data_IF_960098857067
#
_entry.id   IF_960098857067
#
_cell.length_a   1.000
_cell.length_b   1.000
_cell.length_c   1.000
_cell.angle_alpha   90.00
_cell.angle_beta   90.00
_cell.angle_gamma   90.00
#
_symmetry.space_group_name_H-M   'P 1'
#
loop_
_entity.id
_entity.type
_entity.pdbx_description
1 polymer ?
#
# COMPACT_ATOMS: atom_id res chain seq x y z
N UNK A 1 27.86 -22.40 -35.66
CA UNK A 1 27.57 -23.55 -34.82
C UNK A 1 27.98 -22.59 -33.50
N UNK A 2 26.61 -23.07 -32.50
CA UNK A 2 26.78 -23.04 -30.77
C UNK A 2 28.30 -23.09 -30.74
N UNK A 3 29.34 -22.24 -29.23
CA UNK A 3 30.37 -22.12 -28.69
C UNK A 3 30.16 -23.45 -27.71
N UNK A 4 31.50 -24.13 -27.51
CA UNK A 4 31.11 -25.36 -26.69
C UNK A 4 30.66 -24.78 -25.37
N UNK A 5 31.28 -23.55 -24.69
CA UNK A 5 29.95 -23.44 -23.17
C UNK A 5 28.60 -22.78 -23.61
N UNK A 6 28.47 -22.43 -24.73
CA UNK A 6 26.80 -22.63 -25.25
C UNK A 6 26.21 -23.73 -25.17
N UNK A 7 26.64 -25.05 -25.82
CA UNK A 7 26.77 -26.25 -25.57
C UNK A 7 25.90 -26.76 -24.35
N UNK A 8 27.45 -26.63 -23.20
CA UNK A 8 27.06 -26.88 -22.29
C UNK A 8 25.58 -25.97 -21.02
N UNK A 9 26.24 -25.03 -21.20
CA UNK A 9 24.80 -24.62 -20.74
C UNK A 9 23.53 -24.65 -21.28
N UNK A 10 23.11 -25.19 -22.33
CA UNK A 10 21.67 -25.58 -23.27
C UNK A 10 21.68 -26.96 -22.44
N UNK A 11 22.99 -28.21 -22.58
CA UNK A 11 22.82 -29.69 -21.56
C UNK A 11 22.20 -29.52 -20.24
N UNK A 12 22.75 -28.09 -19.47
CA UNK A 12 22.71 -27.88 -18.03
C UNK A 12 21.37 -27.24 -17.87
N UNK A 13 20.55 -26.56 -18.60
CA UNK A 13 18.96 -25.96 -18.94
C UNK A 13 17.71 -27.14 -18.53
N UNK A 14 18.48 -28.06 -19.84
CA UNK A 14 17.82 -29.11 -20.08
C UNK A 14 17.47 -30.40 -18.91
N UNK A 15 18.72 -30.31 -17.74
CA UNK A 15 18.58 -30.79 -16.80
C UNK A 15 17.83 -30.29 -15.33
N UNK A 16 17.41 -28.84 -15.34
CA UNK A 16 16.55 -28.45 -14.73
C UNK A 16 15.37 -29.02 -14.20
N UNK A 17 14.71 -29.66 -13.18
CA UNK A 17 13.49 -30.17 -13.18
C UNK A 17 12.81 -28.83 -12.92
N UNK A 18 11.49 -29.42 -14.05
CA UNK A 18 10.28 -28.48 -13.94
C UNK A 18 9.76 -28.87 -12.01
N UNK A 19 10.36 -27.81 -11.48
CA UNK A 19 9.58 -27.86 -9.88
C UNK A 19 7.97 -27.50 -10.05
N UNK A 20 7.54 -28.76 -10.54
CA UNK A 20 5.73 -28.55 -10.36
C UNK A 20 5.44 -28.75 -8.90
N UNK A 21 6.15 -27.78 -7.57
CA UNK A 21 6.02 -27.87 -6.47
C UNK A 21 4.95 -29.19 -6.24
N UNK A 22 5.35 -30.10 -5.60
CA UNK A 22 3.81 -30.86 -5.47
C UNK A 22 2.93 -30.35 -4.32
N UNK A 23 1.40 -30.61 -4.46
CA UNK A 23 0.27 -29.90 -3.53
C UNK A 23 1.13 -30.00 -2.39
N UNK A 24 1.70 -30.89 -1.70
CA UNK A 24 1.89 -31.23 -0.16
C UNK A 24 2.80 -30.34 0.08
N UNK A 25 3.87 -29.83 -0.46
CA UNK A 25 5.01 -28.67 -0.65
C UNK A 25 4.32 -27.29 -0.36
N UNK A 26 2.97 -26.95 -1.37
CA UNK A 26 2.62 -26.04 -1.45
C UNK A 26 1.08 -25.60 -0.28
N UNK A 27 0.79 -26.71 0.17
CA UNK A 27 -0.10 -26.60 1.32
C UNK A 27 0.66 -26.78 3.06
N UNK A 28 1.85 -26.97 3.02
CA UNK A 28 2.89 -26.51 4.25
C UNK A 28 3.31 -24.99 4.18
N UNK A 29 3.83 -25.06 2.58
CA UNK A 29 4.52 -23.47 3.02
C UNK A 29 2.96 -22.22 2.83
N UNK A 30 1.87 -22.34 2.48
CA UNK A 30 0.75 -21.81 2.86
C UNK A 30 0.18 -21.97 4.53
N UNK A 31 0.59 -23.50 4.81
CA UNK A 31 0.49 -23.50 6.37
C UNK A 31 1.32 -22.83 7.35
N UNK A 32 2.91 -22.75 7.01
CA UNK A 32 3.53 -21.85 7.92
C UNK A 32 3.08 -20.17 7.61
N UNK A 33 3.18 -19.92 6.64
CA UNK A 33 2.55 -18.62 6.36
C UNK A 33 1.09 -18.40 7.24
N UNK A 34 0.08 -19.23 7.65
CA UNK A 34 -0.81 -19.22 8.43
C UNK A 34 -0.26 -19.17 10.12
N UNK A 35 0.28 -19.82 9.82
CA UNK A 35 1.51 -20.01 11.40
C UNK A 35 1.82 -19.14 12.00
N UNK A 36 2.96 -18.47 11.28
CA UNK A 36 3.22 -16.57 11.35
C UNK A 36 2.49 -15.96 11.02
N UNK A 37 1.52 -15.51 10.40
CA UNK A 37 0.34 -14.38 10.65
C UNK A 37 -0.27 -14.82 12.05
N UNK A 38 -0.65 -15.87 12.79
CA UNK A 38 -0.92 -15.97 13.82
C UNK A 38 -0.06 -15.69 14.84
N UNK A 39 1.02 -15.74 14.97
CA UNK A 39 2.02 -15.24 15.80
C UNK A 39 2.40 -14.01 15.61
N UNK A 40 2.24 -13.66 14.67
CA UNK A 40 2.05 -12.07 14.48
C UNK A 40 0.98 -11.51 15.32
N UNK A 41 -0.16 -11.98 15.25
CA UNK A 41 -1.58 -11.39 15.76
C UNK A 41 -1.61 -11.64 17.18
N UNK A 42 -0.65 -12.72 17.26
CA UNK A 42 -0.62 -13.12 18.69
C UNK A 42 -0.20 -11.87 19.94
N UNK A 43 1.53 -11.32 18.79
CA UNK A 43 2.80 -10.47 19.51
C UNK A 43 1.68 -8.74 19.70
N UNK A 44 1.01 -9.09 18.35
CA UNK A 44 -0.12 -7.37 18.68
C UNK A 44 -0.97 -7.47 19.34
N UNK A 45 -1.73 -8.63 19.99
CA UNK A 45 -2.37 -8.79 20.84
C UNK A 45 -1.65 -8.31 22.66
N UNK A 46 -0.56 -9.28 22.22
CA UNK A 46 -0.05 -8.46 23.85
C UNK A 46 0.75 -7.25 23.93
N UNK A 47 1.02 -6.20 22.73
CA UNK A 47 1.54 -5.06 22.79
C UNK A 47 0.21 -4.31 22.97
N UNK A 48 -0.98 -4.47 22.36
CA UNK A 48 -1.99 -4.15 23.00
C UNK A 48 -2.56 -4.19 24.02
N UNK A 49 -2.27 -5.42 24.84
CA UNK A 49 -2.78 -5.39 25.99
C UNK A 49 -2.06 -5.17 27.04
N UNK A 50 -0.63 -4.65 26.61
CA UNK A 50 0.39 -3.58 27.46
C UNK A 50 0.08 -2.45 27.78
N UNK A 51 -0.37 -1.79 26.61
CA UNK A 51 -0.88 -0.59 26.46
C UNK A 51 -2.38 -0.55 27.20
N UNK A 52 -2.82 -1.26 27.28
CA UNK A 52 -4.22 -0.85 28.07
C UNK A 52 -4.29 -1.35 29.76
N UNK A 53 -3.25 -2.43 29.81
CA UNK A 53 -2.64 -2.45 31.55
C UNK A 53 -2.39 -1.16 32.26
N UNK A 54 -1.54 -0.12 30.69
CA UNK A 54 -0.58 1.00 31.26
C UNK A 54 -1.89 2.23 31.67
N UNK A 55 -2.84 2.15 31.01
CA UNK A 55 -4.43 2.88 30.96
C UNK A 55 -5.17 2.52 32.27
N UNK A 56 -5.71 1.05 31.79
CA UNK A 56 -6.50 0.56 32.93
C UNK A 56 -6.08 0.92 34.33
N UNK A 57 -4.91 0.66 34.97
CA UNK A 57 -4.84 0.87 36.30
C UNK A 57 -4.76 2.13 36.98
N UNK A 58 -5.22 3.16 35.55
CA UNK A 58 -5.21 4.80 36.46
C UNK A 58 -6.41 4.95 36.42
N UNK A 59 -7.63 4.13 35.55
CA UNK A 59 -9.17 4.33 35.72
C UNK A 59 -9.98 3.31 36.57
N UNK A 60 -9.32 2.48 37.36
CA UNK A 60 -9.89 1.60 37.61
C UNK A 60 -10.20 1.70 39.19
N UNK A 61 -9.04 3.15 39.94
CA UNK A 61 -9.26 3.68 41.17
C UNK A 61 -10.37 4.57 40.99
N UNK A 62 -10.46 5.41 39.94
CA UNK A 62 -11.96 6.38 39.88
C UNK A 62 -13.25 5.59 40.01
N UNK A 63 -13.31 4.01 40.05
CA UNK A 63 -14.42 3.20 39.71
C UNK A 63 -15.27 2.83 40.77
N UNK A 64 -14.01 1.93 41.85
CA UNK A 64 -14.36 1.22 43.11
C UNK A 64 -15.20 2.01 44.22
N UNK A 65 -15.33 3.68 44.32
CA UNK A 65 -16.36 4.35 45.02
C UNK A 65 -17.98 3.77 44.36
N UNK A 66 -18.34 3.80 43.28
CA UNK A 66 -19.65 3.99 42.99
C UNK A 66 -20.42 2.81 42.78
N UNK A 67 -19.49 1.56 43.10
CA UNK A 67 -20.27 0.11 42.68
C UNK A 67 -20.36 -0.99 43.89
N UNK A 68 -21.00 0.04 45.11
CA UNK A 68 -21.22 -0.74 46.30
C UNK A 68 -22.52 -0.11 46.61
N UNK A 69 -23.70 -0.71 45.77
CA UNK A 69 -25.33 -1.35 45.91
C UNK A 69 -25.97 -1.83 45.01
N UNK A 70 -25.96 -3.07 45.24
CA UNK A 70 -27.05 -4.01 44.80
C UNK A 70 -26.06 -5.36 44.05
N UNK A 71 -26.76 -6.53 44.03
CA UNK A 71 -25.84 -7.51 43.77
C UNK A 71 -26.72 -8.12 42.14
N UNK A 72 -25.96 -8.28 40.94
CA UNK A 72 -26.35 -8.82 39.76
C UNK A 72 -26.12 -10.57 39.83
N UNK A 73 -27.18 -10.63 39.10
CA UNK A 73 -27.83 -12.02 39.08
C UNK A 73 -26.19 -12.71 38.05
N UNK A 74 -26.30 -14.31 38.23
CA UNK A 74 -25.27 -15.13 37.20
C UNK A 74 -25.22 -14.76 35.86
N UNK A 75 -24.01 -14.99 35.17
CA UNK A 75 -24.33 -15.09 33.90
C UNK A 75 -24.59 -16.48 32.96
N UNK A 76 -25.11 -16.58 32.33
CA UNK A 76 -26.11 -17.58 31.52
C UNK A 76 -24.98 -18.19 30.62
N UNK A 77 -24.04 -19.11 30.82
CA UNK A 77 -23.33 -19.97 30.01
C UNK A 77 -23.99 -20.28 28.61
N UNK A 78 -22.87 -19.62 27.95
CA UNK A 78 -23.29 -19.69 26.44
C UNK A 78 -21.94 -20.19 26.14
N UNK A 79 -22.14 -21.90 25.37
CA UNK A 79 -21.10 -22.90 24.80
C UNK A 79 -20.86 -22.38 23.57
N UNK A 80 -19.10 -22.48 23.64
CA UNK A 80 -18.57 -22.24 22.57
C UNK A 80 -18.28 -23.68 21.84
N UNK A 81 -18.79 -24.15 20.64
CA UNK A 81 -18.56 -25.02 19.49
C UNK A 81 -17.13 -24.50 18.67
N UNK A 82 -16.04 -24.42 18.85
CA UNK A 82 -15.63 -24.20 17.64
C UNK A 82 -15.70 -25.57 16.61
N UNK A 83 -16.04 -25.17 15.32
CA UNK A 83 -15.85 -26.55 14.41
C UNK A 83 -15.11 -25.62 13.48
N UNK A 84 -13.93 -26.86 13.38
CA UNK A 84 -13.01 -26.54 12.33
C UNK A 84 -12.84 -27.49 11.78
N UNK A 85 -13.60 -27.55 10.63
CA UNK A 85 -13.83 -28.52 9.50
C UNK A 85 -13.83 -27.74 8.15
N UNK A 86 -13.19 -27.48 7.01
CA UNK A 86 -13.23 -27.05 6.06
C UNK A 86 -14.72 -26.94 5.42
N UNK A 87 -15.68 -25.80 4.97
CA UNK A 87 -16.59 -25.92 4.29
C UNK A 87 -15.78 -24.19 3.63
N UNK A 88 -16.31 -24.07 2.09
CA UNK A 88 -16.39 -22.90 1.65
C UNK A 88 -17.40 -22.43 2.12
N UNK A 89 -17.17 -21.56 3.35
CA UNK A 89 -18.25 -20.36 3.99
C UNK A 89 -19.05 -20.21 3.00
N UNK A 90 -20.30 -20.68 3.32
CA UNK A 90 -21.74 -20.32 2.57
C UNK A 90 -21.77 -18.67 2.95
N UNK A 91 -21.71 -18.05 2.01
CA UNK A 91 -21.57 -16.46 2.56
C UNK A 91 -23.74 -16.39 2.79
N UNK A 92 -23.53 -15.58 4.01
CA UNK A 92 -25.07 -15.93 4.53
C UNK A 92 -25.81 -14.71 3.68
N UNK A 93 -26.64 -15.13 3.04
CA UNK A 93 -27.60 -13.82 2.11
C UNK A 93 -28.04 -12.81 2.38
N UNK A 94 -28.24 -12.57 3.68
CA UNK A 94 -28.32 -11.17 4.51
C UNK A 94 -27.11 -10.13 3.92
N UNK A 95 -25.91 -10.72 4.65
CA UNK A 95 -25.35 -9.57 3.72
C UNK A 95 -25.17 -9.48 2.04
N UNK A 96 -25.12 -10.28 1.31
CA UNK A 96 -25.23 -10.06 -0.05
C UNK A 96 -26.50 -9.38 -0.16
N UNK A 97 -27.74 -9.67 0.07
CA UNK A 97 -29.20 -8.67 0.20
C UNK A 97 -28.45 -6.97 0.40
N UNK A 98 -28.08 -6.87 1.71
CA UNK A 98 -27.50 -5.89 2.32
C UNK A 98 -26.64 -4.73 1.81
N UNK A 99 -25.47 -5.56 0.65
CA UNK A 99 -24.41 -5.22 0.08
C UNK A 99 -24.76 -4.81 -1.22
N UNK A 100 -25.98 -5.65 -2.01
CA UNK A 100 -26.54 -5.01 -3.22
C UNK A 100 -27.43 -4.09 -3.24
N UNK A 101 -28.37 -3.97 -2.15
CA UNK A 101 -29.29 -2.65 -1.65
C UNK A 101 -28.04 -1.40 -1.21
N UNK A 102 -27.60 -1.16 -0.58
CA UNK A 102 -26.48 -0.45 -0.70
C UNK A 102 -25.93 0.34 -1.83
N UNK A 103 -25.29 -0.45 -2.20
CA UNK A 103 -24.83 -0.36 -3.76
C UNK A 103 -25.57 0.49 -4.81
N UNK A 104 -27.25 -0.27 -4.85
CA UNK A 104 -27.48 0.45 -5.85
C UNK A 104 -28.37 1.52 -4.83
N UNK A 105 -28.47 1.67 -4.02
CA UNK A 105 -29.39 3.18 -2.94
C UNK A 105 -27.75 3.88 -3.09
N UNK A 106 -26.12 3.69 -2.89
CA UNK A 106 -25.27 5.09 -3.24
C UNK A 106 -25.11 5.28 -4.79
N UNK A 107 -25.54 4.81 -5.75
CA UNK A 107 -25.11 4.79 -7.13
C UNK A 107 -26.15 4.87 -8.19
N UNK A 108 -27.27 4.35 -7.91
CA UNK A 108 -28.49 4.95 -8.48
C UNK A 108 -28.28 3.35 -10.12
N UNK A 109 -27.19 2.56 -10.27
CA UNK A 109 -27.00 1.60 -11.07
C UNK A 109 -27.79 0.37 -10.33
N UNK A 110 -28.14 -0.05 -11.62
CA UNK A 110 -28.66 -1.72 -11.25
C UNK A 110 -27.80 -2.42 -12.01
N UNK A 111 -26.99 -2.86 -11.24
CA UNK A 111 -26.02 -3.75 -11.78
C UNK A 111 -25.87 -5.12 -10.26
N UNK A 112 -25.92 -6.60 -11.06
CA UNK A 112 -25.93 -7.21 -9.48
C UNK A 112 -24.18 -8.24 -9.71
N UNK A 113 -23.75 -7.82 -8.83
CA UNK A 113 -22.74 -7.91 -8.62
C UNK A 113 -22.21 -9.72 -7.85
N UNK A 114 -21.60 -10.37 -8.28
CA UNK A 114 -21.61 -12.05 -7.73
C UNK A 114 -20.16 -11.76 -6.39
N UNK A 115 -21.17 -11.78 -5.23
CA UNK A 115 -19.91 -12.26 -4.16
C UNK A 115 -19.66 -13.53 -3.92
N UNK A 116 -18.52 -13.41 -3.52
CA UNK A 116 -17.70 -14.86 -3.51
C UNK A 116 -16.31 -15.00 -1.86
N UNK A 117 -16.41 -13.71 -1.55
CA UNK A 117 -15.65 -13.70 -0.45
C UNK A 117 -16.21 -12.83 0.99
N UNK A 118 -16.24 -13.64 1.64
CA UNK A 118 -16.58 -12.92 2.96
C UNK A 118 -15.24 -12.99 4.00
N UNK A 119 -14.72 -11.82 3.99
CA UNK A 119 -13.89 -11.52 5.49
C UNK A 119 -14.22 -11.18 6.60
N UNK A 120 -14.01 -11.98 7.69
CA UNK A 120 -14.61 -11.11 9.18
C UNK A 120 -13.59 -10.74 9.88
N UNK A 121 -13.74 -10.00 10.08
CA UNK A 121 -11.99 -9.43 11.36
C UNK A 121 -13.13 -8.83 12.41
N UNK A 122 -12.71 -8.20 13.43
CA UNK A 122 -13.15 -7.82 14.69
C UNK A 122 -13.27 -6.52 14.57
N UNK A 123 -13.30 -5.52 13.78
CA UNK A 123 -13.71 -4.23 13.74
C UNK A 123 -14.79 -4.14 12.28
N UNK A 124 -14.47 -5.17 11.36
CA UNK A 124 -15.38 -4.62 9.89
C UNK A 124 -15.91 -6.13 9.30
N UNK A 125 -16.61 -6.43 8.97
CA UNK A 125 -16.88 -7.69 8.14
C UNK A 125 -17.10 -6.75 6.21
N UNK A 126 -16.00 -7.62 5.39
CA UNK A 126 -15.80 -7.30 4.11
C UNK A 126 -16.09 -7.94 3.39
N UNK A 127 -17.19 -8.13 2.40
CA UNK A 127 -17.84 -8.67 1.35
C UNK A 127 -17.04 -8.06 -0.02
N UNK A 128 -16.20 -8.98 -0.50
CA UNK A 128 -16.36 -8.52 -1.88
C UNK A 128 -16.27 -9.98 -3.18
N UNK A 129 -16.35 -9.17 -4.36
CA UNK A 129 -16.51 -10.29 -5.33
C UNK A 129 -14.98 -10.80 -5.94
N UNK A 130 -14.81 -11.93 -6.27
CA UNK A 130 -13.39 -12.86 -6.80
C UNK A 130 -12.40 -11.36 -7.32
N UNK A 131 -13.24 -11.00 -8.00
CA UNK A 131 -12.09 -9.94 -8.88
C UNK A 131 -12.27 -8.63 -8.51
N UNK A 132 -12.66 -8.20 -7.06
CA UNK A 132 -13.05 -6.68 -6.55
C UNK A 132 -13.51 -5.97 -7.65
N UNK A 133 -14.62 -6.38 -8.05
CA UNK A 133 -15.13 -5.89 -8.81
C UNK A 133 -16.47 -4.43 -7.57
N UNK A 134 -16.64 -5.37 -6.78
CA UNK A 134 -17.64 -4.94 -6.10
C UNK A 134 -16.82 -5.25 -4.67
N UNK A 135 -16.66 -4.29 -3.18
CA UNK A 135 -16.07 -4.40 -2.01
C UNK A 135 -17.24 -3.36 -1.09
N UNK A 136 -17.79 -4.64 -0.21
CA UNK A 136 -18.85 -3.80 0.46
C UNK A 136 -18.19 -4.02 2.45
N UNK A 137 -18.08 -2.87 3.17
CA UNK A 137 -17.37 -2.86 4.38
C UNK A 137 -18.39 -3.04 5.64
N UNK A 138 -19.22 -3.77 6.36
CA UNK A 138 -19.76 -3.76 7.53
C UNK A 138 -19.85 -3.30 8.93
N UNK A 139 -20.35 -2.90 9.48
CA UNK A 139 -19.96 -3.19 10.72
C UNK A 139 -19.58 -4.53 11.49
N UNK A 140 -18.88 -4.78 12.08
CA UNK A 140 -18.73 -6.30 12.66
C UNK A 140 -19.84 -6.97 13.39
N UNK A 141 -20.22 -8.23 12.67
CA UNK A 141 -21.65 -9.01 13.49
C UNK A 141 -22.98 -8.34 12.88
N UNK A 142 -22.88 -7.27 12.46
CA UNK A 142 -24.21 -6.65 11.70
C UNK A 142 -24.13 -6.48 10.32
N UNK A 143 -25.66 -6.32 9.53
CA UNK A 143 -25.41 -5.87 8.36
C UNK A 143 -25.42 -4.66 7.89
N UNK A 144 -24.90 -3.28 8.91
CA UNK A 144 -25.21 -2.14 9.08
C UNK A 144 -23.85 -1.67 8.01
N UNK A 145 -24.20 -1.36 6.56
CA UNK A 145 -22.81 -0.92 5.45
C UNK A 145 -22.31 0.15 6.31
N UNK A 146 -21.31 0.48 6.52
CA UNK A 146 -20.30 1.42 6.45
C UNK A 146 -19.55 2.24 5.39
N UNK A 147 -19.66 0.94 4.05
CA UNK A 147 -18.50 1.87 3.14
C UNK A 147 -19.05 1.09 2.00
N UNK A 148 -19.45 1.43 0.29
CA UNK A 148 -19.39 0.51 -0.66
C UNK A 148 -17.77 1.17 -1.52
N UNK A 149 -17.84 0.25 -2.44
CA UNK A 149 -17.40 0.48 -3.59
C UNK A 149 -17.61 -0.44 -4.79
N UNK A 150 -17.62 -0.07 -6.14
CA UNK A 150 -18.14 -0.65 -6.92
C UNK A 150 -16.93 -0.26 -8.43
N UNK A 151 -17.56 -1.20 -9.41
CA UNK A 151 -16.51 -0.60 -10.82
C UNK A 151 -17.67 -0.91 -11.95
N UNK A 152 -17.61 -0.22 -12.78
CA UNK A 152 -18.36 0.04 -13.74
C UNK A 152 -17.61 0.26 -14.93
N UNK A 153 -18.09 -0.14 -16.24
CA UNK A 153 -17.65 0.68 -17.44
C UNK A 153 -18.19 1.76 -17.84
N UNK A 154 -17.59 2.39 -18.60
CA UNK A 154 -18.37 4.17 -18.73
C UNK A 154 -19.50 4.50 -19.25
N UNK A 155 -19.72 2.92 -20.22
CA UNK A 155 -21.08 3.18 -21.49
C UNK A 155 -22.36 2.54 -20.19
N UNK A 156 -21.89 2.00 -19.08
CA UNK A 156 -22.93 1.57 -17.81
C UNK A 156 -23.52 2.57 -17.14
N UNK A 157 -22.65 3.74 -17.14
CA UNK A 157 -23.00 5.16 -16.04
C UNK A 157 -24.36 6.10 -16.34
N UNK A 158 -25.48 6.07 -15.80
CA UNK A 158 -26.38 6.84 -16.35
C UNK A 158 -25.61 8.49 -16.42
N UNK A 159 -26.52 8.94 -17.03
CA UNK A 159 -26.45 10.33 -17.53
C UNK A 159 -26.25 11.53 -16.54
N UNK A 160 -26.11 11.31 -15.39
CA UNK A 160 -26.43 12.15 -14.06
C UNK A 160 -24.77 12.26 -13.42
N UNK A 161 -24.06 10.62 -14.25
CA UNK A 161 -22.42 10.84 -14.10
C UNK A 161 -21.68 11.60 -15.26
N UNK A 162 -22.28 12.12 -16.41
CA UNK A 162 -21.06 12.10 -17.09
C UNK A 162 -20.86 13.74 -17.54
N UNK A 163 -20.84 14.66 -16.15
CA UNK A 163 -20.60 15.39 -16.09
C UNK A 163 -18.91 15.58 -15.11
N UNK A 164 -19.09 14.50 -14.36
CA UNK A 164 -17.60 14.11 -14.00
C UNK A 164 -16.70 13.60 -14.57
N UNK A 165 -17.53 12.35 -15.73
CA UNK A 165 -16.55 11.92 -16.77
C UNK A 165 -15.90 12.96 -17.76
N UNK A 166 -16.97 13.70 -18.06
CA UNK A 166 -15.95 15.25 -18.65
C UNK A 166 -15.33 16.19 -18.02
N UNK A 167 -15.38 16.49 -16.55
CA UNK A 167 -14.47 17.21 -15.89
C UNK A 167 -13.06 16.12 -15.76
N UNK A 168 -12.93 14.73 -15.45
CA UNK A 168 -11.60 14.09 -15.69
C UNK A 168 -10.94 13.94 -17.40
N UNK A 169 -12.38 14.53 -18.40
CA UNK A 169 -11.44 13.76 -19.61
C UNK A 169 -11.21 15.58 -19.89
N UNK A 170 -11.81 16.38 -19.62
CA UNK A 170 -10.99 18.02 -19.73
C UNK A 170 -9.65 18.13 -19.07
N UNK A 171 -9.80 17.21 -17.90
CA UNK A 171 -7.97 17.53 -17.49
C UNK A 171 -7.53 16.88 -17.84
N UNK A 172 -7.72 15.38 -18.38
CA UNK A 172 -6.16 14.73 -18.93
C UNK A 172 -5.68 15.29 -20.89
N UNK A 173 -6.91 16.54 -21.24
CA UNK A 173 -6.69 16.69 -22.16
C UNK A 173 -5.62 18.27 -21.84
N UNK A 174 -5.56 18.89 -20.97
CA UNK A 174 -4.48 19.48 -20.05
C UNK A 174 -2.98 19.00 -20.32
N UNK A 175 -2.91 17.88 -19.84
CA UNK A 175 -1.38 17.09 -20.43
C UNK A 175 -1.34 16.57 -21.35
N UNK A 176 -1.68 16.83 -22.62
CA UNK A 176 -1.42 16.29 -23.98
C UNK A 176 -1.36 14.69 -23.56
N UNK A 177 -2.19 13.80 -23.01
CA UNK A 177 -2.66 12.22 -22.35
C UNK A 177 -3.64 12.05 -23.37
N UNK A 178 -3.61 10.84 -24.15
CA UNK A 178 -4.78 10.50 -24.77
C UNK A 178 -5.50 9.75 -23.47
N UNK A 179 -6.87 10.70 -23.93
CA UNK A 179 -8.01 9.81 -23.08
C UNK A 179 -8.41 8.70 -23.40
N UNK A 180 -8.26 7.41 -22.40
CA UNK A 180 -8.40 5.72 -22.68
C UNK A 180 -9.05 5.23 -21.39
N UNK A 181 -9.82 6.36 -21.30
CA UNK A 181 -10.49 5.76 -19.80
C UNK A 181 -11.66 4.60 -20.24
N UNK A 182 -12.26 3.93 -19.33
CA UNK A 182 -12.73 2.70 -19.90
C UNK A 182 -13.46 2.27 -18.68
N UNK A 183 -13.03 2.61 -17.73
CA UNK A 183 -13.47 2.04 -16.05
C UNK A 183 -14.02 2.95 -15.37
N UNK A 184 -14.98 3.04 -14.33
CA UNK A 184 -14.88 3.69 -13.61
C UNK A 184 -15.58 2.97 -11.95
N UNK A 185 -14.47 3.64 -11.17
CA UNK A 185 -14.46 3.29 -9.38
C UNK A 185 -15.44 4.26 -8.86
N UNK A 186 -16.79 3.90 -8.57
CA UNK A 186 -17.26 4.79 -7.04
C UNK A 186 -17.29 4.08 -6.08
N UNK A 187 -17.27 5.12 -5.16
CA UNK A 187 -16.69 4.69 -3.71
C UNK A 187 -18.07 5.87 -2.91
N UNK A 188 -18.75 5.41 -1.62
CA UNK A 188 -18.79 5.74 -0.91
C UNK A 188 -19.01 5.18 0.26
N UNK A 189 -18.30 6.17 1.49
CA UNK A 189 -17.43 5.62 2.65
C UNK A 189 -17.88 6.69 3.40
N UNK A 190 -17.09 6.95 4.75
CA UNK A 190 -16.87 7.88 6.16
C UNK A 190 -16.65 8.92 5.87
N UNK A 191 -15.37 9.05 4.65
CA UNK A 191 -14.58 10.78 4.37
C UNK A 191 -15.23 11.04 3.26
N UNK A 192 -16.15 10.18 2.29
CA UNK A 192 -17.19 11.09 1.53
C UNK A 192 -17.56 10.34 0.15
N UNK A 193 -17.94 10.78 -1.06
CA UNK A 193 -18.35 9.65 -2.20
C UNK A 193 -17.62 10.63 -3.32
N UNK A 194 -17.23 9.64 -4.09
CA UNK A 194 -15.97 9.76 -5.35
C UNK A 194 -16.07 8.81 -6.15
N UNK A 195 -15.44 9.51 -7.30
CA UNK A 195 -15.65 8.58 -8.49
C UNK A 195 -13.79 8.99 -9.09
N UNK A 196 -13.58 7.70 -9.69
CA UNK A 196 -12.22 7.52 -9.86
C UNK A 196 -12.82 6.95 -11.38
N UNK A 197 -12.14 7.78 -12.47
CA UNK A 197 -11.87 6.93 -14.18
C UNK A 197 -10.54 6.38 -13.99
N UNK A 198 -10.43 5.11 -14.86
CA UNK A 198 -9.34 4.11 -14.72
C UNK A 198 -9.74 3.83 -16.44
N UNK A 199 -8.18 3.82 -17.07
CA UNK A 199 -7.56 3.40 -18.29
C UNK A 199 -7.38 2.05 -17.79
N UNK A 200 -6.92 1.27 -19.07
CA UNK A 200 -6.13 0.12 -19.40
C UNK A 200 -4.92 0.30 -18.58
N UNK A 201 -4.19 0.70 -19.09
CA UNK A 201 -2.61 1.31 -18.92
C UNK A 201 -2.74 1.87 -16.70
N UNK A 202 -3.67 1.33 -16.31
CA UNK A 202 -3.54 1.97 -14.81
C UNK A 202 -3.31 3.42 -14.61
N UNK A 203 -3.61 4.42 -15.63
CA UNK A 203 -3.86 5.61 -15.58
C UNK A 203 -5.55 6.26 -14.87
N UNK A 204 -5.32 7.17 -13.60
CA UNK A 204 -6.64 7.45 -12.82
C UNK A 204 -6.65 8.99 -12.73
N UNK A 205 -7.92 9.28 -12.71
CA UNK A 205 -8.48 10.28 -12.17
C UNK A 205 -9.34 10.35 -11.24
N UNK A 206 -9.41 11.06 -10.39
CA UNK A 206 -10.46 10.65 -8.72
C UNK A 206 -11.03 12.61 -9.22
N UNK A 207 -12.42 12.43 -9.06
CA UNK A 207 -13.32 13.29 -9.14
C UNK A 207 -14.48 13.18 -7.73
N UNK A 208 -14.31 14.74 -6.80
CA UNK A 208 -15.24 14.32 -5.93
C UNK A 208 -16.86 15.00 -6.46
N UNK A 209 -17.63 13.65 -5.95
CA UNK A 209 -19.39 14.22 -6.60
C UNK A 209 -19.52 15.37 -6.13
N UNK A 210 -19.38 16.03 -4.84
CA UNK A 210 -19.97 16.88 -4.53
C UNK A 210 -19.86 18.13 -5.01
N UNK A 211 -18.72 18.27 -5.34
CA UNK A 211 -17.79 19.66 -5.72
C UNK A 211 -17.21 19.67 -7.48
N UNK A 212 -17.34 18.42 -8.30
CA UNK A 212 -17.67 18.21 -9.48
C UNK A 212 -15.97 18.62 -9.48
N UNK A 213 -15.00 18.35 -8.80
CA UNK A 213 -13.43 19.34 -8.61
C UNK A 213 -12.53 17.41 -9.30
N UNK A 214 -11.55 17.59 -9.85
CA UNK A 214 -10.19 16.52 -9.90
C UNK A 214 -9.55 16.78 -8.21
N UNK A 215 -9.70 15.42 -7.57
CA UNK A 215 -9.02 15.48 -6.19
C UNK A 215 -7.65 14.87 -6.11
N UNK A 216 -7.86 13.60 -7.14
CA UNK A 216 -6.18 12.67 -6.84
C UNK A 216 -6.03 12.39 -8.47
N UNK A 217 -5.10 12.34 -9.18
CA UNK A 217 -4.84 11.63 -10.18
C UNK A 217 -3.44 10.81 -10.36
N UNK A 218 -3.53 9.75 -10.92
CA UNK A 218 -1.88 9.35 -11.27
C UNK A 218 -2.05 9.07 -13.00
N UNK A 219 -1.13 9.14 -13.56
CA UNK A 219 -0.41 9.39 -14.82
C UNK A 219 0.73 8.95 -15.51
N UNK A 220 0.68 7.93 -16.47
CA UNK A 220 2.22 7.33 -16.91
C UNK A 220 2.51 8.16 -18.24
N UNK A 221 3.83 8.89 -18.19
CA UNK A 221 4.00 10.06 -18.78
C UNK A 221 5.11 8.62 -20.37
N UNK A 222 5.34 8.92 -21.48
CA UNK A 222 6.79 8.90 -21.92
C UNK A 222 7.61 9.83 -21.87
N UNK A 223 8.71 9.57 -21.44
CA UNK A 223 10.17 9.39 -21.06
C UNK A 223 10.37 10.52 -21.40
N UNK A 224 10.22 10.44 -23.01
CA UNK A 224 10.54 11.36 -23.84
C UNK A 224 10.05 13.14 -23.44
N UNK A 225 8.39 12.94 -22.94
CA UNK A 225 7.88 14.03 -23.09
C UNK A 225 8.08 14.96 -21.25
N UNK A 226 8.93 14.22 -20.83
CA UNK A 226 9.23 14.53 -19.63
C UNK A 226 10.24 15.67 -19.63
N UNK A 227 10.38 16.61 -18.70
CA UNK A 227 11.30 17.67 -18.76
C UNK A 227 12.48 16.97 -17.86
N UNK A 228 13.51 16.90 -18.91
CA UNK A 228 14.48 16.95 -18.84
C UNK A 228 15.24 17.09 -17.51
N UNK A 229 15.17 18.09 -17.25
CA UNK A 229 15.53 18.68 -15.58
C UNK A 229 14.70 17.41 -14.37
N UNK A 230 13.58 16.76 -14.47
CA UNK A 230 13.39 15.76 -13.52
C UNK A 230 14.44 14.55 -13.62
N UNK A 231 14.64 14.35 -14.65
CA UNK A 231 15.46 13.25 -15.20
C UNK A 231 17.05 13.58 -14.39
N UNK A 232 17.51 14.56 -15.13
CA UNK A 232 18.69 14.91 -14.48
C UNK A 232 18.65 15.06 -12.51
N UNK A 233 17.92 15.25 -12.30
CA UNK A 233 17.58 15.27 -10.68
C UNK A 233 17.75 13.66 -10.09
N UNK A 234 16.83 13.10 -10.95
CA UNK A 234 16.90 11.52 -10.69
C UNK A 234 18.24 10.79 -10.66
N UNK A 235 18.93 10.97 -11.55
CA UNK A 235 20.13 10.50 -12.27
C UNK A 235 21.46 10.88 -10.94
N UNK A 236 20.94 12.64 -10.74
CA UNK A 236 21.85 12.46 -9.48
C UNK A 236 21.52 12.42 -7.73
N UNK A 237 20.51 12.18 -8.00
CA UNK A 237 19.76 11.43 -6.20
C UNK A 237 20.55 10.14 -6.52
N UNK A 238 19.98 8.80 -7.93
CA UNK A 238 20.96 7.71 -7.52
C UNK A 238 22.44 7.43 -7.46
N UNK A 239 23.35 8.09 -7.80
CA UNK A 239 24.15 8.87 -8.22
C UNK A 239 24.77 8.97 -6.86
N UNK A 240 24.17 9.85 -5.91
CA UNK A 240 24.92 10.25 -4.40
C UNK A 240 24.25 8.86 -3.79
N UNK A 241 23.75 8.36 -3.96
CA UNK A 241 22.93 7.13 -3.47
C UNK A 241 24.25 5.86 -3.67
N UNK A 242 24.54 5.41 -4.82
CA UNK A 242 25.37 4.47 -5.31
C UNK A 242 27.10 4.57 -5.72
N UNK A 243 27.53 6.01 -6.56
CA UNK A 243 28.42 6.52 -6.60
C UNK A 243 28.52 5.55 -8.62
N UNK A 244 27.32 5.45 -9.05
CA UNK A 244 27.30 4.74 -10.22
C UNK A 244 26.48 6.01 -11.14
N UNK A 245 26.78 6.33 -12.30
CA UNK A 245 26.42 7.22 -13.36
C UNK A 245 25.92 6.47 -14.51
N UNK A 246 25.69 5.40 -14.53
CA UNK A 246 24.90 4.75 -15.41
C UNK A 246 23.52 4.40 -15.62
N UNK A 247 22.67 4.77 -15.07
CA UNK A 247 21.37 5.26 -14.54
C UNK A 247 20.32 5.31 -15.87
N UNK A 248 19.70 4.62 -16.75
CA UNK A 248 18.59 4.66 -17.73
C UNK A 248 17.08 4.49 -17.01
N UNK A 249 16.46 5.51 -17.20
CA UNK A 249 14.79 5.44 -17.17
C UNK A 249 14.18 4.82 -18.44
N UNK A 250 13.12 3.87 -18.47
CA UNK A 250 12.20 3.57 -19.25
C UNK A 250 11.14 4.04 -19.01
N UNK A 251 10.52 4.64 -17.59
CA UNK A 251 9.32 4.68 -16.94
C UNK A 251 9.16 6.07 -16.53
N UNK A 252 8.07 6.88 -16.67
CA UNK A 252 7.49 8.11 -15.96
C UNK A 252 6.37 8.05 -15.19
N UNK A 253 5.88 8.55 -13.88
CA UNK A 253 5.01 8.70 -13.53
C UNK A 253 4.51 10.49 -13.12
N UNK A 254 3.36 10.90 -12.77
CA UNK A 254 3.14 11.61 -12.41
C UNK A 254 1.89 11.62 -11.41
N UNK A 255 1.76 11.84 -10.40
CA UNK A 255 0.60 11.72 -9.34
C UNK A 255 0.40 13.08 -8.52
N UNK A 256 -0.87 13.25 -8.34
CA UNK A 256 -1.14 14.19 -7.11
C UNK A 256 -0.65 13.51 -5.86
N UNK A 257 0.18 14.51 -5.02
CA UNK A 257 0.23 13.81 -3.18
C UNK A 257 -0.10 15.14 -2.45
N UNK A 258 -0.82 14.88 -1.33
CA UNK A 258 -0.85 15.90 -0.33
C UNK A 258 -0.06 17.16 -0.47
N UNK A 259 1.06 16.90 -0.64
CA UNK A 259 2.29 17.97 -0.18
C UNK A 259 2.32 18.69 -1.62
N UNK A 260 2.25 17.83 -2.84
CA UNK A 260 2.28 18.75 -3.66
C UNK A 260 2.43 17.35 -5.29
N UNK A 261 1.86 18.15 -6.19
CA UNK A 261 2.03 17.04 -7.47
C UNK A 261 3.93 16.20 -7.45
N UNK A 262 3.48 14.70 -7.43
CA UNK A 262 5.40 14.23 -7.96
C UNK A 262 5.45 13.53 -8.91
N UNK A 263 6.55 13.70 -9.42
CA UNK A 263 7.28 13.12 -10.49
C UNK A 263 8.11 11.18 -9.90
N UNK A 264 7.41 10.24 -10.34
CA UNK A 264 8.01 9.04 -10.09
C UNK A 264 9.10 8.82 -11.52
N UNK A 265 10.45 9.09 -11.36
CA UNK A 265 11.24 8.41 -12.46
C UNK A 265 11.80 6.84 -12.10
N UNK A 266 12.06 6.11 -12.86
CA UNK A 266 12.02 4.89 -12.30
C UNK A 266 12.64 4.10 -13.73
N UNK A 267 13.72 3.03 -13.50
CA UNK A 267 13.71 1.61 -14.51
C UNK A 267 13.15 0.54 -14.19
N UNK A 268 11.78 -0.06 -14.69
CA UNK A 268 10.78 -0.55 -13.92
C UNK A 268 10.68 -1.94 -15.18
N UNK A 269 11.11 -2.94 -14.53
CA UNK A 269 11.20 -4.32 -14.80
C UNK A 269 10.05 -5.08 -15.45
N UNK A 270 9.18 -5.24 -14.13
CA UNK A 270 7.86 -5.72 -14.61
C UNK A 270 6.64 -4.83 -14.09
N UNK A 271 5.32 -4.63 -14.29
CA UNK A 271 4.59 -4.29 -13.58
C UNK A 271 4.57 -4.27 -11.71
N UNK A 272 5.42 -4.96 -11.22
CA UNK A 272 5.24 -5.26 -9.78
C UNK A 272 6.70 -4.25 -9.33
N UNK A 273 7.83 -4.34 -9.97
CA UNK A 273 9.28 -4.00 -10.00
C UNK A 273 9.75 -3.51 -11.13
N UNK A 274 10.43 -2.36 -9.97
CA UNK A 274 11.42 -1.27 -10.51
C UNK A 274 12.65 -1.51 -9.69
N UNK A 275 13.88 -1.71 -10.64
CA UNK A 275 14.88 -1.98 -10.01
C UNK A 275 15.94 -0.94 -9.72
N UNK A 276 15.48 0.48 -10.16
CA UNK A 276 15.46 1.76 -9.17
C UNK A 276 14.63 2.83 -9.24
N UNK A 277 13.96 3.69 -8.55
CA UNK A 277 12.99 4.85 -8.41
C UNK A 277 13.14 6.19 -8.21
N UNK A 278 13.38 7.23 -8.71
CA UNK A 278 12.82 8.31 -7.48
C UNK A 278 11.60 9.34 -7.76
N UNK A 279 11.23 9.55 -6.23
CA UNK A 279 10.08 10.53 -6.31
C UNK A 279 10.41 12.00 -6.14
N UNK A 280 10.15 13.20 -6.98
CA UNK A 280 10.79 14.31 -6.63
C UNK A 280 9.21 14.85 -7.09
N UNK A 281 9.29 15.88 -6.25
CA UNK A 281 8.43 17.39 -6.10
C UNK A 281 8.21 18.12 -7.50
N UNK A 282 7.05 17.85 -8.47
CA UNK A 282 6.77 18.22 -9.76
C UNK A 282 7.10 20.09 -9.34
N UNK A 283 6.63 20.82 -8.58
CA UNK A 283 6.70 22.42 -8.61
C UNK A 283 8.66 22.75 -7.65
N UNK A 284 8.68 21.90 -6.61
CA UNK A 284 9.61 22.10 -5.98
C UNK A 284 11.48 21.55 -6.49
N UNK A 285 11.25 20.27 -7.31
CA UNK A 285 12.31 20.02 -7.87
C UNK A 285 12.73 18.86 -6.34
N UNK A 286 12.20 18.77 -5.41
CA UNK A 286 13.05 18.12 -3.98
C UNK A 286 12.88 17.01 -4.56
N UNK A 287 14.11 16.20 -3.52
CA UNK A 287 13.85 14.50 -3.96
C UNK A 287 12.81 13.93 -2.47
N UNK A 288 11.99 13.52 -2.53
CA UNK A 288 11.30 12.35 -1.51
C UNK A 288 11.38 11.26 -1.01
N UNK A 289 11.82 10.74 -2.13
CA UNK A 289 12.01 8.99 -2.20
C UNK A 289 13.46 8.93 -3.14
N UNK A 290 14.20 8.02 -2.83
CA UNK A 290 15.16 7.08 -3.73
C UNK A 290 15.16 5.95 -3.22
N UNK A 291 14.98 4.76 -4.36
CA UNK A 291 15.38 3.53 -3.70
C UNK A 291 15.94 3.38 -5.01
N UNK A 292 17.14 2.38 -4.58
CA UNK A 292 18.50 1.54 -4.96
C UNK A 292 18.64 0.82 -4.30
N UNK A 293 19.18 -0.71 -4.34
CA UNK A 293 19.94 -1.62 -3.61
C UNK A 293 21.84 -0.96 -3.78
N UNK A 294 22.07 -0.72 -2.57
CA UNK A 294 23.55 -0.38 -2.79
C UNK A 294 24.51 -1.08 -1.96
N UNK A 295 25.69 -1.71 -1.98
CA UNK A 295 26.29 -2.16 -0.76
C UNK A 295 27.72 -0.86 -0.51
N UNK A 296 27.29 0.48 -1.01
CA UNK A 296 28.09 1.39 -0.74
C UNK A 296 28.06 1.47 0.78
N UNK A 297 26.90 2.03 1.21
CA UNK A 297 26.68 2.04 2.39
C UNK A 297 25.88 0.99 3.43
N UNK A 298 26.55 0.60 4.55
CA UNK A 298 26.22 -0.27 5.36
C UNK A 298 25.83 0.31 6.78
N UNK A 299 25.32 -0.01 7.19
CA UNK A 299 24.90 0.52 8.57
C UNK A 299 24.42 -0.34 9.70
N UNK A 300 25.21 -0.55 10.80
CA UNK A 300 24.92 -1.73 11.87
C UNK A 300 24.54 -1.45 12.78
N UNK A 301 24.11 0.11 12.83
CA UNK A 301 24.01 0.60 14.55
C UNK A 301 23.40 1.95 14.75
N UNK A 302 22.29 2.42 15.46
CA UNK A 302 21.55 3.88 15.23
C UNK A 302 22.96 4.61 15.60
N UNK A 303 23.99 4.28 16.34
CA UNK A 303 24.86 5.20 16.26
C UNK A 303 26.06 5.73 14.54
N UNK A 304 26.07 4.80 14.17
CA UNK A 304 26.32 4.97 12.70
C UNK A 304 25.63 5.38 11.86
N UNK A 305 24.14 4.85 12.15
CA UNK A 305 22.93 5.78 11.22
C UNK A 305 23.38 6.99 11.07
N UNK A 306 23.55 8.04 12.26
CA UNK A 306 23.47 8.93 11.85
C UNK A 306 24.61 9.47 11.64
N UNK A 307 26.39 8.61 11.41
CA UNK A 307 27.34 9.39 10.57
C UNK A 307 27.28 9.21 9.37
N UNK A 308 26.68 8.07 8.53
CA UNK A 308 26.27 7.42 7.21
C UNK A 308 25.13 8.23 6.78
N UNK A 309 24.19 8.41 7.84
CA UNK A 309 22.71 8.99 7.07
C UNK A 309 22.51 11.01 7.16
N UNK A 310 23.38 11.14 7.72
CA UNK A 310 23.37 12.86 7.91
C UNK A 310 24.08 13.41 6.56
N UNK A 311 25.04 12.91 6.08
CA UNK A 311 25.98 13.53 5.04
C UNK A 311 24.78 12.75 3.97
N UNK A 312 24.08 11.73 3.66
CA UNK A 312 23.65 11.38 2.70
C UNK A 312 21.89 11.76 2.57
N UNK A 313 21.79 12.33 3.62
CA UNK A 313 19.86 12.41 3.41
C UNK A 313 20.35 14.04 3.00
N UNK A 314 21.32 14.70 3.61
CA UNK A 314 21.94 15.84 3.23
C UNK A 314 22.06 16.38 1.75
N UNK A 315 22.56 15.33 1.04
CA UNK A 315 23.21 15.13 -0.22
C UNK A 315 22.01 15.30 -1.39
N UNK A 316 20.68 13.98 -0.87
CA UNK A 316 19.74 14.18 -1.77
C UNK A 316 18.89 14.78 -1.65
N UNK A 317 18.39 15.06 -0.88
CA UNK A 317 17.26 15.95 0.05
C UNK A 317 17.39 17.28 0.26
N UNK A 318 18.55 17.90 0.23
CA UNK A 318 18.94 19.11 1.10
C UNK A 318 18.56 19.11 2.02
N UNK A 319 17.98 18.28 3.01
CA UNK A 319 17.83 18.00 4.78
C UNK A 319 18.73 17.72 5.46
N UNK A 320 19.06 19.08 6.22
CA UNK A 320 20.02 18.77 7.59
C UNK A 320 19.67 18.45 8.65
N UNK A 321 19.42 17.02 8.81
CA UNK A 321 19.17 16.15 10.12
C UNK A 321 19.91 16.27 11.66
N UNK A 322 21.03 17.87 11.50
CA UNK A 322 21.02 17.99 12.76
C UNK A 322 20.55 17.93 13.69
N UNK A 323 20.97 17.73 14.99
CA UNK A 323 19.71 17.75 16.25
C UNK A 323 18.75 16.49 16.23
N UNK A 324 18.15 15.56 15.07
CA UNK A 324 17.62 14.84 15.09
C UNK A 324 17.63 13.30 15.80
N UNK A 325 16.65 13.29 16.68
CA UNK A 325 17.04 11.53 16.90
C UNK A 325 16.55 10.67 15.50
N UNK A 326 17.28 9.76 16.25
CA UNK A 326 17.34 8.40 15.45
C UNK A 326 16.71 7.22 15.94
N UNK A 327 16.03 6.52 15.96
CA UNK A 327 15.09 5.35 16.00
C UNK A 327 14.95 4.67 15.15
N UNK A 328 15.06 3.18 14.97
CA UNK A 328 14.62 1.47 14.20
C UNK A 328 15.51 0.42 14.40
N UNK A 329 16.06 0.57 13.53
CA UNK A 329 17.25 -0.86 13.38
C UNK A 329 16.85 -1.42 12.23
N UNK A 330 17.66 -2.45 11.74
CA UNK A 330 17.92 -3.14 10.31
C UNK A 330 16.63 -4.45 10.29
N UNK A 331 16.53 -5.01 11.67
CA UNK A 331 15.20 -5.70 12.14
C UNK A 331 13.56 -5.32 11.66
N UNK A 332 13.83 -3.68 11.54
CA UNK A 332 12.99 -2.88 11.14
C UNK A 332 12.75 -2.55 9.78
N UNK A 333 13.59 -3.03 8.88
CA UNK A 333 13.99 -2.39 7.64
C UNK A 333 14.56 -0.66 7.76
N UNK A 334 15.31 -0.46 8.58
CA UNK A 334 15.86 0.83 8.65
C UNK A 334 15.58 1.55 9.30
N UNK A 335 16.55 2.87 9.33
CA UNK A 335 16.23 4.15 10.36
C UNK A 335 15.45 4.99 9.98
N UNK A 336 14.61 5.90 11.28
CA UNK A 336 14.15 7.04 11.36
C UNK A 336 14.53 8.52 11.70
N UNK A 337 14.58 9.29 11.29
CA UNK A 337 15.63 10.71 11.34
C UNK A 337 14.13 11.60 12.12
N UNK A 338 14.23 12.22 13.13
CA UNK A 338 12.91 12.75 12.91
C UNK A 338 13.26 13.84 14.34
N UNK A 339 12.49 15.16 13.78
CA UNK A 339 11.98 16.30 15.08
C UNK A 339 11.31 16.80 14.93
N UNK A 340 10.52 17.12 16.21
CA UNK A 340 9.06 18.03 16.32
C UNK A 340 9.63 19.06 15.19
N UNK A 341 8.28 19.24 14.48
CA UNK A 341 7.80 20.56 13.48
C UNK A 341 8.96 19.93 12.26
N UNK A 342 9.78 19.46 11.95
CA UNK A 342 10.45 19.09 10.64
C UNK A 342 10.47 17.91 9.69
N UNK A 343 10.29 17.54 8.65
CA UNK A 343 10.15 16.68 7.55
C UNK A 343 11.07 15.53 8.60
N UNK A 344 10.21 14.06 8.99
CA UNK A 344 10.90 12.70 9.47
C UNK A 344 11.43 12.58 7.74
N UNK A 345 12.63 11.80 8.21
CA UNK A 345 13.87 10.94 6.96
C UNK A 345 14.12 10.09 7.27
N UNK A 346 13.01 8.97 6.54
CA UNK A 346 13.61 7.16 6.52
C UNK A 346 14.90 6.82 5.19
N UNK A 347 15.89 6.33 5.90
CA UNK A 347 16.72 5.14 5.14
C UNK A 347 16.21 3.75 5.46
N UNK A 348 16.19 3.61 4.24
CA UNK A 348 15.92 2.00 4.67
C UNK A 348 17.65 1.28 3.85
N UNK A 349 17.15 -0.08 4.84
CA UNK A 349 18.19 -1.13 4.88
C UNK A 349 17.85 -2.49 4.38
N UNK A 350 18.35 -3.08 4.03
CA UNK A 350 18.07 -4.59 3.41
C UNK A 350 17.84 -5.23 4.62
N UNK A 351 16.59 -6.62 4.77
CA UNK A 351 16.20 -6.85 6.06
C UNK A 351 17.25 -8.12 6.41
N UNK A 352 18.35 -7.49 7.08
CA UNK A 352 18.98 -8.67 7.58
C UNK A 352 18.21 -9.53 8.66
N UNK A 353 17.36 -10.45 8.74
CA UNK A 353 17.00 -11.56 9.04
C UNK A 353 18.53 -12.15 9.23
N UNK A 354 18.91 -12.22 10.53
CA UNK A 354 20.17 -12.96 11.34
C UNK A 354 22.02 -12.41 10.78
N UNK A 355 22.30 -10.92 10.25
CA UNK A 355 23.50 -10.49 10.18
C UNK A 355 24.06 -9.59 11.28
N UNK A 356 25.31 -10.14 11.58
CA UNK A 356 25.65 -9.53 13.11
C UNK A 356 26.34 -8.06 11.96
N UNK A 357 26.65 -8.34 10.52
CA UNK A 357 27.03 -7.30 9.59
C UNK A 357 26.88 -6.06 9.33
N UNK A 358 25.46 -6.09 9.80
CA UNK A 358 24.44 -5.06 9.55
C UNK A 358 23.93 -4.86 8.16
N UNK A 359 22.79 -3.69 8.18
CA UNK A 359 22.18 -3.55 6.63
C UNK A 359 22.39 -2.33 5.46
N UNK A 360 22.37 -3.45 4.52
CA UNK A 360 23.04 -2.14 3.35
C UNK A 360 21.99 -1.41 2.51
N UNK A 361 21.70 -0.08 2.72
CA UNK A 361 20.97 0.39 2.11
C UNK A 361 20.40 0.34 0.86
N UNK A 362 19.38 0.51 1.01
CA UNK A 362 18.29 0.31 -0.07
C UNK A 362 17.65 1.75 -0.06
N UNK A 363 17.33 2.35 0.17
CA UNK A 363 16.90 3.89 -0.28
C UNK A 363 16.87 4.71 0.81
N UNK A 364 15.81 6.23 0.81
CA UNK A 364 15.74 6.93 1.56
C UNK A 364 14.45 7.60 1.20
N UNK A 365 13.60 8.06 2.11
CA UNK A 365 12.09 8.76 1.98
C UNK A 365 12.13 10.14 3.19
N UNK A 366 11.01 11.08 2.54
CA UNK A 366 11.20 12.37 3.29
C UNK A 366 9.31 12.12 3.46
N UNK A 367 9.19 12.05 4.70
CA UNK A 367 7.33 12.10 5.35
C UNK A 367 6.91 13.64 5.50
#
# INVERSE_FOLDING_TARGET
>A
MPSQDEQIILEELNHFPNQVLSWERKQVIVENIRKERRMMQKQKRRNAYLGWAAKGLITCAAIFAFIWMKPFSSPVETSSSIDTSGNKDVIEQKYITAAQTEIKKAFGINKDFHFENLDKNTDSYILETEDREAIVWFKAGTTEVTGVTAKYNIDELPNIYQQYVETARNWIKETNLHDNFRMVHLYKNKSGTGMTLMSEVNQSISVDLNTNKVTHYSLDYNLDYVDKKYVSIAQKALMKLSNKNDFSFNHAKKFSDEKEDMWTISNMEDKYYDQYSVQIGAKTGQVYNVHYETDRYNIKSIDEAMSVGKPLIKSITGIDVTGYKVDGGDHWGGYVFQSPGKPAVSIFTDRAIDRTDGGNVRGLQVW
#
